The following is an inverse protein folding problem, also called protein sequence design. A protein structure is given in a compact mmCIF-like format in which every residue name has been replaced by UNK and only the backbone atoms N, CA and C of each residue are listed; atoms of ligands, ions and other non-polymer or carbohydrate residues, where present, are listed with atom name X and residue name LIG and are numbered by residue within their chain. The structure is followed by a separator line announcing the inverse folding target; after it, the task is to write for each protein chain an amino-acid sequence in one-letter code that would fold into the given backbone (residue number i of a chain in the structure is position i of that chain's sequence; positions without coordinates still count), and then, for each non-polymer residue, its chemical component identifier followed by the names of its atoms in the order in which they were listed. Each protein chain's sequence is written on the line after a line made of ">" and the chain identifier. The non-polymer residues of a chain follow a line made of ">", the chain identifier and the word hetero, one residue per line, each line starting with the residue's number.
data_IF_494431475258
#
_entry.id   IF_494431475258
#
_cell.length_a   1.000
_cell.length_b   1.000
_cell.length_c   1.000
_cell.angle_alpha   90.00
_cell.angle_beta   90.00
_cell.angle_gamma   90.00
#
_symmetry.space_group_name_H-M   'P 1'
#
loop_
_entity.id
_entity.type
_entity.pdbx_description
1 polymer ?
#
# COMPACT_ATOMS: atom_id res chain seq x y z
N UNK A 1 -32.12 2.56 71.31
CA UNK A 1 -32.22 3.79 70.20
C UNK A 1 -33.03 3.87 69.01
N UNK A 2 -33.81 5.30 69.02
CA UNK A 2 -34.35 4.93 68.12
C UNK A 2 -34.60 5.00 66.25
N UNK A 3 -34.47 4.29 66.10
CA UNK A 3 -34.17 3.95 64.46
C UNK A 3 -35.05 5.14 63.43
N UNK A 4 -33.93 6.39 63.48
CA UNK A 4 -34.46 7.63 62.77
C UNK A 4 -34.68 7.31 61.02
N UNK A 5 -35.59 6.71 60.27
CA UNK A 5 -35.92 6.84 58.94
C UNK A 5 -35.97 7.55 58.14
N UNK A 6 -34.24 8.35 57.28
CA UNK A 6 -34.54 9.11 56.92
C UNK A 6 -34.81 9.02 55.16
N UNK A 7 -35.37 9.72 54.54
CA UNK A 7 -35.33 9.60 53.22
C UNK A 7 -34.18 10.27 52.04
N UNK A 8 -33.34 9.92 51.65
CA UNK A 8 -31.95 10.09 51.00
C UNK A 8 -32.36 10.71 49.82
N UNK A 9 -32.19 11.95 49.23
CA UNK A 9 -32.03 12.51 47.71
C UNK A 9 -30.83 12.97 47.60
N UNK A 10 -30.12 12.09 46.55
CA UNK A 10 -28.70 12.98 46.64
C UNK A 10 -28.96 13.12 44.59
N UNK A 11 -28.13 14.37 44.10
CA UNK A 11 -27.65 14.86 42.94
C UNK A 11 -26.10 14.70 42.45
N UNK A 12 -25.87 13.88 41.98
CA UNK A 12 -24.25 13.87 41.10
C UNK A 12 -24.23 14.62 40.13
N UNK A 13 -23.25 15.42 39.88
CA UNK A 13 -22.93 16.28 39.21
C UNK A 13 -21.73 15.71 38.23
N UNK A 14 -21.66 15.57 37.45
CA UNK A 14 -19.84 15.63 36.53
C UNK A 14 -19.75 17.04 36.25
N UNK A 15 -18.26 17.02 35.97
CA UNK A 15 -17.73 18.19 35.43
C UNK A 15 -16.96 17.62 33.58
N UNK A 16 -16.06 18.25 33.14
CA UNK A 16 -15.35 17.90 32.19
C UNK A 16 -14.79 16.71 32.18
N UNK A 17 -14.57 15.70 31.46
CA UNK A 17 -13.64 14.86 31.27
C UNK A 17 -12.43 15.30 30.55
N UNK A 18 -11.13 15.36 31.46
CA UNK A 18 -9.55 15.42 30.93
C UNK A 18 -9.45 13.84 30.47
N UNK A 19 -9.31 13.64 29.43
CA UNK A 19 -8.41 12.64 28.34
C UNK A 19 -6.99 12.94 28.09
N UNK A 20 -6.28 12.04 28.50
CA UNK A 20 -4.53 12.26 27.83
C UNK A 20 -4.06 10.61 27.85
N UNK A 21 -2.85 10.07 27.21
CA UNK A 21 -2.52 8.86 26.46
C UNK A 21 -1.29 8.67 27.63
N UNK A 22 -1.52 7.38 28.38
CA UNK A 22 0.01 7.21 28.83
C UNK A 22 0.41 5.57 28.68
N UNK A 23 1.26 5.89 27.68
CA UNK A 23 1.82 4.46 26.61
C UNK A 23 0.44 4.05 26.30
N UNK A 24 0.15 2.91 26.34
CA UNK A 24 -1.14 1.77 25.90
C UNK A 24 -2.36 2.28 27.03
N UNK A 25 -2.39 3.13 28.14
CA UNK A 25 -3.83 3.31 28.84
C UNK A 25 -4.17 4.73 28.74
N UNK A 26 -5.18 4.70 28.17
CA UNK A 26 -5.97 6.09 27.95
C UNK A 26 -6.55 6.58 29.68
N UNK A 27 -5.58 7.51 29.96
CA UNK A 27 -6.62 7.84 31.47
C UNK A 27 -7.53 9.07 31.33
N UNK A 28 -8.44 8.74 32.30
CA UNK A 28 -9.37 9.92 32.07
C UNK A 28 -9.66 10.27 33.75
N UNK A 29 -9.64 11.72 34.19
CA UNK A 29 -9.72 12.25 34.99
C UNK A 29 -10.95 13.40 35.29
N UNK A 30 -11.94 12.92 35.94
CA UNK A 30 -13.27 13.61 35.80
C UNK A 30 -13.78 14.28 37.43
N UNK A 31 -13.41 15.50 37.46
CA UNK A 31 -14.26 15.97 38.75
C UNK A 31 -15.73 15.62 38.64
N UNK A 32 -16.00 15.29 40.12
CA UNK A 32 -17.40 15.23 40.66
C UNK A 32 -18.11 15.75 41.64
N UNK A 33 -19.26 16.00 41.94
CA UNK A 33 -19.71 16.70 43.25
C UNK A 33 -20.95 15.65 43.42
N UNK A 34 -21.36 15.95 44.39
CA UNK A 34 -22.73 15.14 45.00
C UNK A 34 -23.07 16.47 46.04
N UNK A 35 -24.09 16.14 46.05
CA UNK A 35 -25.06 16.79 46.89
C UNK A 35 -26.31 16.06 47.14
N UNK A 36 -26.10 15.75 48.56
CA UNK A 36 -26.73 14.98 49.37
C UNK A 36 -27.67 15.45 50.09
N UNK A 37 -29.27 15.14 50.23
CA UNK A 37 -30.02 15.85 51.32
C UNK A 37 -30.70 14.85 52.26
N UNK A 38 -30.86 14.42 53.15
CA UNK A 38 -31.82 13.61 54.38
C UNK A 38 -32.60 14.60 54.75
N UNK A 39 -33.82 14.25 54.34
CA UNK A 39 -35.02 14.82 55.02
C UNK A 39 -35.27 13.45 55.63
N UNK A 40 -36.02 13.87 57.19
CA UNK A 40 -36.56 13.15 58.01
C UNK A 40 -37.99 13.30 58.10
N UNK A 41 -38.79 12.25 58.32
CA UNK A 41 -40.27 12.24 57.93
C UNK A 41 -40.91 12.47 58.88
N UNK A 42 -40.21 12.43 60.22
CA UNK A 42 -40.58 12.87 61.47
C UNK A 42 -40.67 15.01 61.81
N UNK A 43 -40.01 15.41 61.52
CA UNK A 43 -39.65 16.87 60.90
C UNK A 43 -38.28 17.32 61.87
N UNK A 44 -37.55 16.38 62.67
CA UNK A 44 -36.56 16.85 63.58
C UNK A 44 -35.80 17.20 63.02
N UNK A 45 -35.01 17.08 61.43
CA UNK A 45 -34.39 17.73 60.63
C UNK A 45 -34.72 17.97 59.26
N UNK A 46 -34.50 19.51 59.37
CA UNK A 46 -34.57 20.26 58.50
C UNK A 46 -33.74 20.47 57.38
N UNK A 47 -34.04 19.50 56.77
CA UNK A 47 -33.15 19.18 55.39
C UNK A 47 -31.32 19.15 55.61
N UNK A 48 -31.06 18.95 56.18
CA UNK A 48 -29.23 18.81 56.35
C UNK A 48 -28.71 18.26 54.93
N UNK A 49 -28.11 19.38 54.06
CA UNK A 49 -27.22 19.01 52.52
C UNK A 49 -26.31 18.57 53.15
N UNK A 50 -25.46 17.52 52.41
CA UNK A 50 -24.09 17.03 52.39
C UNK A 50 -23.39 17.28 51.32
N UNK A 51 -22.46 17.84 50.97
CA UNK A 51 -22.12 18.25 50.26
C UNK A 51 -20.36 16.93 50.08
N UNK A 52 -20.07 17.06 48.68
CA UNK A 52 -18.99 15.97 48.74
C UNK A 52 -18.45 16.45 47.45
N UNK A 53 -16.65 16.46 46.86
CA UNK A 53 -16.32 17.13 45.92
C UNK A 53 -14.97 16.17 45.79
N UNK A 54 -15.24 14.76 44.64
CA UNK A 54 -14.05 13.77 44.46
C UNK A 54 -13.28 13.75 43.17
N UNK A 55 -12.64 13.20 42.72
CA UNK A 55 -11.64 13.53 41.36
C UNK A 55 -12.04 11.96 40.89
N UNK A 56 -12.51 11.70 40.04
CA UNK A 56 -12.60 10.16 39.84
C UNK A 56 -11.68 9.91 38.69
N UNK A 57 -10.83 9.06 38.38
CA UNK A 57 -9.85 8.75 37.68
C UNK A 57 -10.20 7.22 36.95
N UNK A 58 -10.10 6.64 35.90
CA UNK A 58 -10.32 5.76 34.91
C UNK A 58 -8.97 5.51 34.12
N UNK A 59 -8.34 4.59 34.07
CA UNK A 59 -7.25 4.24 34.16
C UNK A 59 -7.85 2.75 32.95
N UNK A 60 -7.80 2.90 31.13
CA UNK A 60 -8.49 2.36 30.56
C UNK A 60 -7.57 1.65 29.82
N UNK A 61 -7.53 0.40 29.17
CA UNK A 61 -6.55 -0.64 28.43
C UNK A 61 -7.19 -0.87 27.33
N UNK A 62 -7.40 -0.37 26.10
CA UNK A 62 -7.75 -1.06 25.26
C UNK A 62 -7.77 -2.41 24.40
N UNK A 63 -8.21 -3.60 24.20
CA UNK A 63 -8.20 -4.88 23.67
C UNK A 63 -8.77 -4.71 22.20
N UNK A 64 -8.01 -5.07 21.16
CA UNK A 64 -8.82 -5.65 20.12
C UNK A 64 -8.98 -7.71 20.13
N UNK A 65 -10.15 -7.85 19.89
CA UNK A 65 -10.18 -9.51 19.91
C UNK A 65 -9.83 -10.27 18.15
N UNK A 66 -9.81 -10.93 18.03
CA UNK A 66 -9.66 -11.62 16.72
C UNK A 66 -10.85 -11.80 15.81
N UNK A 67 -11.88 -11.35 16.42
CA UNK A 67 -12.87 -11.22 15.39
C UNK A 67 -13.35 -9.30 15.25
N UNK A 68 -12.17 -8.87 15.77
CA UNK A 68 -12.24 -7.37 15.44
C UNK A 68 -13.17 -6.67 16.11
N UNK A 69 -13.83 -6.67 17.48
CA UNK A 69 -14.29 -6.24 18.57
C UNK A 69 -13.60 -5.48 19.32
N UNK A 70 -13.85 -4.28 19.59
CA UNK A 70 -12.99 -3.51 20.52
C UNK A 70 -13.59 -3.76 22.02
N UNK A 71 -12.75 -4.30 22.61
CA UNK A 71 -12.78 -4.39 24.08
C UNK A 71 -12.15 -4.05 25.14
N UNK A 72 -12.00 -3.79 26.30
CA UNK A 72 -10.92 -3.23 27.72
C UNK A 72 -10.95 -3.44 28.66
N UNK A 73 -10.07 -3.41 29.64
CA UNK A 73 -10.00 -2.83 31.24
C UNK A 73 -9.94 -1.90 31.40
N UNK A 74 -10.93 -1.51 32.90
CA UNK A 74 -10.63 -0.23 32.89
C UNK A 74 -11.28 -0.88 34.56
N UNK A 75 -10.23 0.01 35.12
CA UNK A 75 -9.83 0.39 36.43
C UNK A 75 -10.34 1.71 37.07
N UNK A 76 -11.56 1.74 37.90
CA UNK A 76 -11.84 2.93 38.35
C UNK A 76 -11.19 3.17 40.11
N UNK A 77 -11.24 4.35 40.23
CA UNK A 77 -11.04 5.02 41.35
C UNK A 77 -10.90 6.05 41.83
N UNK A 78 -11.38 6.96 42.84
CA UNK A 78 -11.50 8.07 43.61
C UNK A 78 -11.40 8.99 44.67
N UNK A 79 -10.84 9.80 44.50
CA UNK A 79 -9.92 10.53 45.76
C UNK A 79 -10.78 11.76 45.94
N UNK A 80 -11.15 11.63 47.21
CA UNK A 80 -11.73 12.75 47.99
C UNK A 80 -11.26 14.04 48.09
N UNK A 81 -11.39 15.38 47.61
CA UNK A 81 -11.21 16.34 47.48
C UNK A 81 -11.47 17.37 48.56
N UNK A 82 -12.99 17.30 48.82
CA UNK A 82 -13.85 17.47 49.70
C UNK A 82 -14.68 16.64 50.39
N UNK A 83 -14.19 15.86 51.42
CA UNK A 83 -15.05 14.35 51.81
C UNK A 83 -16.74 14.67 51.89
N UNK A 84 -17.46 13.69 51.97
CA UNK A 84 -18.86 13.94 51.76
C UNK A 84 -19.50 14.22 53.42
N UNK A 85 -19.90 15.20 53.91
CA UNK A 85 -20.15 16.02 55.53
C UNK A 85 -21.25 17.12 55.38
N UNK A 86 -21.30 16.86 56.43
CA UNK A 86 -22.69 18.12 56.15
C UNK A 86 -22.09 19.09 57.85
N UNK A 87 -22.04 20.66 57.40
CA UNK A 87 -21.82 21.77 58.74
C UNK A 87 -22.69 21.41 59.97
N UNK A 88 -22.73 21.09 61.06
CA UNK A 88 -23.61 21.02 61.91
C UNK A 88 -23.14 22.11 63.20
N UNK A 89 -23.75 22.99 63.55
CA UNK A 89 -22.91 24.07 64.48
C UNK A 89 -21.35 24.97 64.62
N UNK A 90 -21.20 24.90 63.23
CA UNK A 90 -19.65 25.27 62.93
C UNK A 90 -18.71 24.69 62.57
N UNK A 91 -19.13 23.33 62.83
CA UNK A 91 -18.31 22.00 62.82
C UNK A 91 -18.91 20.96 61.21
N UNK A 92 -17.71 20.46 60.91
CA UNK A 92 -17.87 19.60 59.57
C UNK A 92 -17.90 18.06 60.45
N UNK A 93 -19.48 17.45 60.46
CA UNK A 93 -19.32 16.41 60.17
C UNK A 93 -18.87 15.64 58.56
N UNK A 94 -17.72 14.47 59.14
CA UNK A 94 -17.79 13.78 57.63
C UNK A 94 -18.33 12.23 58.15
N UNK A 95 -18.51 11.69 56.97
CA UNK A 95 -18.60 10.26 56.81
C UNK A 95 -18.34 9.83 55.26
N UNK A 96 -17.11 9.94 55.00
CA UNK A 96 -16.35 9.56 53.93
C UNK A 96 -16.49 7.90 53.89
N UNK A 97 -16.29 7.75 55.06
CA UNK A 97 -15.97 5.65 55.27
C UNK A 97 -17.65 5.02 54.53
N UNK A 98 -18.57 5.87 55.02
CA UNK A 98 -19.86 5.34 54.73
C UNK A 98 -20.40 5.44 53.55
N UNK A 99 -19.55 6.50 52.33
CA UNK A 99 -19.85 6.60 51.02
C UNK A 99 -18.98 5.75 50.59
N UNK A 100 -17.95 5.53 50.88
CA UNK A 100 -16.61 4.52 50.37
C UNK A 100 -17.50 2.64 50.30
N UNK A 101 -18.43 2.74 51.57
CA UNK A 101 -19.25 1.51 51.55
C UNK A 101 -20.30 1.70 50.45
N UNK A 102 -21.10 2.12 50.13
CA UNK A 102 -21.85 2.58 48.86
C UNK A 102 -21.63 2.42 47.67
N UNK A 103 -19.96 3.49 47.37
CA UNK A 103 -19.88 3.93 46.13
C UNK A 103 -18.66 2.52 45.65
N UNK A 104 -18.30 1.68 46.16
CA UNK A 104 -17.71 0.84 46.07
C UNK A 104 -18.35 -0.62 44.85
N UNK A 105 -19.79 -0.25 45.25
CA UNK A 105 -20.12 -1.90 44.62
C UNK A 105 -20.57 -0.86 43.10
N UNK A 106 -20.68 0.03 43.20
CA UNK A 106 -21.04 1.11 41.76
C UNK A 106 -20.02 1.62 40.73
N UNK A 107 -19.01 1.32 41.66
CA UNK A 107 -17.53 1.53 41.29
C UNK A 107 -17.39 -0.12 40.34
N UNK A 108 -17.54 -1.23 40.98
CA UNK A 108 -17.32 -2.50 40.50
C UNK A 108 -18.47 -2.76 39.18
N UNK A 109 -19.67 -2.31 39.37
CA UNK A 109 -20.48 -2.35 38.60
C UNK A 109 -20.21 -1.50 37.11
N UNK A 110 -19.53 -0.43 37.72
CA UNK A 110 -18.96 0.60 36.16
C UNK A 110 -17.74 -0.65 35.72
N UNK A 111 -16.96 -0.71 36.36
CA UNK A 111 -15.69 -1.39 35.85
C UNK A 111 -16.21 -2.89 35.14
N UNK A 112 -17.24 -3.44 35.43
CA UNK A 112 -17.94 -4.44 34.47
C UNK A 112 -19.07 -4.41 33.08
N UNK A 113 -19.75 -3.25 33.42
CA UNK A 113 -20.30 -2.42 32.12
C UNK A 113 -19.92 -2.43 31.06
N UNK A 114 -18.65 -1.36 31.25
CA UNK A 114 -17.69 -0.06 30.62
C UNK A 114 -17.33 -1.28 29.42
N UNK A 115 -16.95 -1.60 29.57
CA UNK A 115 -16.45 -2.94 28.65
C UNK A 115 -17.32 -3.64 27.78
N UNK A 116 -18.54 -3.63 28.00
CA UNK A 116 -19.62 -4.12 27.35
C UNK A 116 -20.03 -2.94 26.13
N UNK A 117 -19.71 -1.54 26.78
CA UNK A 117 -20.77 -0.46 25.91
C UNK A 117 -19.18 -0.24 24.90
N UNK A 118 -17.99 -0.72 25.26
CA UNK A 118 -16.91 -0.80 24.51
C UNK A 118 -17.32 -1.72 23.02
N UNK A 119 -17.88 -2.92 23.38
CA UNK A 119 -18.14 -3.86 21.91
C UNK A 119 -19.37 -3.45 20.99
N UNK A 120 -20.19 -2.27 21.81
CA UNK A 120 -21.08 -1.84 20.75
C UNK A 120 -20.39 -0.89 19.94
N UNK A 121 -19.48 -0.61 19.84
CA UNK A 121 -18.34 0.27 18.16
C UNK A 121 -18.35 -0.86 17.73
N UNK A 122 -18.87 -0.92 16.20
CA UNK A 122 -19.31 -1.59 15.32
C UNK A 122 -18.03 -1.63 14.65
N UNK A 123 -16.66 -1.63 15.19
CA UNK A 123 -15.48 -1.44 14.62
C UNK A 123 -15.22 -2.59 13.30
N UNK A 124 -15.82 -3.68 13.51
CA UNK A 124 -15.48 -5.28 12.78
C UNK A 124 -16.26 -4.43 11.13
N UNK A 125 -17.63 -4.02 11.02
CA UNK A 125 -18.02 -3.69 9.68
C UNK A 125 -17.53 -3.00 9.02
N UNK A 126 -16.79 -1.67 9.69
CA UNK A 126 -16.39 -0.78 9.36
C UNK A 126 -14.56 -0.80 8.96
N UNK A 127 -14.14 -1.74 9.39
CA UNK A 127 -12.84 -2.86 9.10
C UNK A 127 -13.00 -3.38 7.84
N UNK A 128 -14.07 -3.93 7.84
CA UNK A 128 -14.57 -4.98 6.94
C UNK A 128 -15.07 -4.28 5.27
N UNK A 129 -15.67 -3.50 5.68
CA UNK A 129 -15.88 -2.15 4.75
C UNK A 129 -14.62 -1.72 3.79
N UNK A 130 -13.36 -1.42 4.61
CA UNK A 130 -12.21 -1.13 4.26
C UNK A 130 -11.54 -2.45 3.77
N UNK A 131 -11.39 -3.24 4.12
CA UNK A 131 -11.24 -4.86 3.28
C UNK A 131 -11.65 -4.66 2.54
N UNK A 132 -12.14 -4.65 1.93
CA UNK A 132 -13.75 -5.42 0.17
C UNK A 132 -12.41 -3.77 -0.45
N UNK A 133 -12.75 -3.13 -0.11
CA UNK A 133 -12.08 -1.58 -0.75
C UNK A 133 -10.84 -1.68 -1.08
N UNK A 134 -9.64 -2.80 -0.31
CA UNK A 134 -8.29 -3.03 -1.08
C UNK A 134 -8.36 -4.01 -1.97
N UNK A 135 -9.85 -4.32 -1.89
CA UNK A 135 -9.97 -5.29 -3.48
C UNK A 135 -9.63 -4.47 -4.59
N UNK A 136 -8.72 -3.87 -5.11
CA UNK A 136 -9.10 -3.00 -6.42
C UNK A 136 -7.79 -3.06 -7.38
N UNK A 137 -8.11 -2.68 -8.45
CA UNK A 137 -7.26 -2.33 -10.11
C UNK A 137 -6.78 -0.96 -10.11
N UNK A 138 -5.88 -0.27 -9.75
CA UNK A 138 -5.66 1.17 -9.63
C UNK A 138 -4.72 1.44 -10.82
N UNK A 139 -5.44 2.65 -11.75
CA UNK A 139 -4.84 3.16 -12.95
C UNK A 139 -3.32 4.02 -12.30
N UNK A 140 -2.10 3.58 -12.81
CA UNK A 140 -0.68 4.07 -12.93
C UNK A 140 -0.26 4.82 -13.85
N UNK A 141 -1.10 4.27 -14.88
CA UNK A 141 -0.62 5.29 -16.22
C UNK A 141 -2.18 5.13 -17.27
N UNK A 142 -2.02 6.58 -17.66
CA UNK A 142 -3.45 6.65 -18.65
C UNK A 142 -3.15 6.39 -20.50
N UNK A 143 -1.82 6.11 -20.48
CA UNK A 143 -1.62 6.42 -22.03
C UNK A 143 -0.19 6.14 -22.60
N UNK A 144 -0.13 5.26 -23.52
CA UNK A 144 1.21 4.79 -24.16
C UNK A 144 2.39 4.56 -23.28
N UNK A 145 1.85 3.01 -23.06
CA UNK A 145 1.10 1.95 -22.58
C UNK A 145 0.18 2.44 -21.29
N UNK A 146 -1.28 2.33 -21.27
CA UNK A 146 -1.70 2.04 -20.19
C UNK A 146 -1.00 0.92 -19.39
N UNK A 147 -1.07 1.49 -17.86
CA UNK A 147 -0.63 0.41 -17.02
C UNK A 147 -1.62 0.71 -15.08
N UNK A 148 -1.78 -0.47 -14.98
CA UNK A 148 -2.86 -0.33 -13.90
C UNK A 148 -1.81 -1.69 -12.67
N UNK A 149 -2.21 -1.38 -11.79
CA UNK A 149 -1.88 -2.20 -10.38
C UNK A 149 -2.95 -2.92 -9.87
N UNK A 150 -2.68 -4.24 -9.54
CA UNK A 150 -4.28 -4.85 -8.86
C UNK A 150 -3.35 -4.82 -7.34
N UNK A 151 -4.01 -4.82 -6.49
CA UNK A 151 -4.11 -4.86 -4.76
C UNK A 151 -4.79 -5.96 -4.61
N UNK A 152 -3.92 -6.91 -4.10
CA UNK A 152 -5.04 -7.79 -3.14
C UNK A 152 -4.24 -8.26 -1.58
N UNK A 153 -5.32 -7.70 -1.02
CA UNK A 153 -5.27 -7.80 0.67
C UNK A 153 -5.02 -9.13 1.03
N UNK A 154 -3.88 -9.61 1.74
CA UNK A 154 -3.84 -10.97 2.54
C UNK A 154 -3.53 -10.96 3.77
N UNK A 155 -3.20 -9.34 4.67
CA UNK A 155 -3.43 -9.51 6.05
C UNK A 155 -3.63 -8.02 6.11
N UNK A 156 -4.29 -7.63 7.28
CA UNK A 156 -4.51 -6.71 7.97
C UNK A 156 -3.79 -6.64 9.34
N UNK A 157 -2.73 -5.96 9.53
CA UNK A 157 -2.34 -5.31 10.55
C UNK A 157 -2.28 -4.53 11.79
N UNK A 158 -2.54 -5.35 12.88
CA UNK A 158 -3.18 -3.83 14.26
C UNK A 158 -1.20 -3.72 14.86
N UNK A 159 -0.71 -2.52 15.07
CA UNK A 159 0.65 -2.07 15.86
C UNK A 159 -0.14 -1.72 17.28
N UNK A 160 -1.55 -1.26 17.41
CA UNK A 160 -1.90 -0.89 18.53
C UNK A 160 -2.52 0.47 18.22
N UNK A 161 -2.67 1.00 19.44
CA UNK A 161 -3.26 2.07 19.27
C UNK A 161 -2.95 3.91 20.21
N UNK A 162 -3.01 4.38 19.82
CA UNK A 162 -2.49 5.74 20.89
C UNK A 162 -3.62 7.02 20.86
N UNK A 163 -3.30 7.82 22.08
CA UNK A 163 -4.35 9.02 22.09
C UNK A 163 -3.34 10.19 22.53
N UNK A 164 -4.01 10.73 21.07
CA UNK A 164 -3.41 12.53 21.49
C UNK A 164 -4.66 13.17 20.88
N UNK A 165 -4.25 14.25 21.64
CA UNK A 165 -5.26 15.62 21.55
C UNK A 165 -6.85 15.01 21.32
N UNK A 166 -6.92 14.48 22.16
CA UNK A 166 -8.68 13.69 22.34
C UNK A 166 -9.24 12.69 21.53
N UNK A 167 -7.94 12.63 20.59
CA UNK A 167 -8.84 11.12 19.12
C UNK A 167 -7.62 10.16 19.42
N UNK A 168 -8.37 9.14 19.50
CA UNK A 168 -8.05 7.77 19.48
C UNK A 168 -7.28 7.42 18.04
N UNK A 169 -6.39 7.21 17.81
CA UNK A 169 -5.47 6.74 16.50
C UNK A 169 -5.20 5.19 16.87
N UNK A 170 -5.47 4.28 15.71
CA UNK A 170 -5.21 3.11 15.74
C UNK A 170 -4.13 3.24 14.64
N UNK A 171 -2.87 2.35 14.89
CA UNK A 171 -1.82 1.69 14.29
C UNK A 171 -2.23 0.31 13.46
N UNK A 172 -3.00 0.62 11.98
CA UNK A 172 -3.09 -0.89 10.96
C UNK A 172 -2.35 -0.34 10.19
N UNK A 173 -1.68 -1.69 9.72
CA UNK A 173 -0.97 -1.78 8.23
C UNK A 173 -1.55 -3.20 7.27
N UNK A 174 -1.15 -2.54 6.16
CA UNK A 174 -1.98 -3.52 4.84
C UNK A 174 -0.87 -4.70 4.36
N UNK A 175 -0.86 -5.76 4.77
CA UNK A 175 -0.07 -6.86 3.71
C UNK A 175 -0.62 -7.05 2.67
N UNK A 176 -0.27 -6.62 1.61
CA UNK A 176 -1.12 -6.86 0.24
C UNK A 176 -0.17 -7.64 -1.07
N UNK A 177 -0.35 -8.47 -1.82
CA UNK A 177 -0.15 -8.67 -2.98
C UNK A 177 -0.54 -7.42 -3.95
N UNK A 178 0.65 -6.98 -4.84
CA UNK A 178 0.66 -5.71 -6.16
C UNK A 178 1.29 -6.96 -7.37
N UNK A 179 0.36 -6.69 -8.03
CA UNK A 179 0.73 -7.39 -9.65
C UNK A 179 0.32 -5.89 -10.53
N UNK A 180 1.50 -5.60 -11.47
CA UNK A 180 1.10 -4.86 -12.73
C UNK A 180 1.04 -5.31 -13.95
N UNK A 181 -0.17 -4.71 -14.68
CA UNK A 181 0.01 -5.28 -15.74
C UNK A 181 -0.43 -3.78 -16.65
N UNK A 182 0.02 -4.45 -18.41
CA UNK A 182 0.21 -3.10 -19.49
C UNK A 182 -0.94 -3.64 -20.13
N UNK A 183 -1.31 -2.45 -20.71
CA UNK A 183 -2.61 -2.58 -21.56
C UNK A 183 -4.12 -2.58 -21.04
N UNK A 184 -5.35 -3.27 -21.47
CA UNK A 184 -6.42 -3.36 -21.15
C UNK A 184 -6.21 -3.26 -19.29
N UNK A 185 -7.59 -2.93 -18.88
CA UNK A 185 -7.66 -2.87 -17.31
C UNK A 185 -7.83 -4.22 -16.85
N UNK A 186 -7.22 -5.00 -16.20
CA UNK A 186 -7.36 -6.07 -15.87
C UNK A 186 -8.85 -6.19 -14.55
N UNK A 187 -9.32 -7.13 -14.36
CA UNK A 187 -10.44 -7.57 -13.14
C UNK A 187 -10.03 -7.08 -11.88
N UNK A 188 -10.95 -6.66 -11.42
CA UNK A 188 -10.30 -6.49 -9.72
C UNK A 188 -10.30 -7.80 -9.35
N UNK A 189 -9.81 -7.78 -8.36
CA UNK A 189 -9.52 -9.38 -7.13
C UNK A 189 -10.74 -9.64 -6.60
N UNK A 190 -11.27 -10.93 -6.46
CA UNK A 190 -12.44 -11.26 -5.61
C UNK A 190 -12.40 -10.93 -3.94
N UNK A 191 -13.21 -10.29 -3.88
CA UNK A 191 -12.75 -9.88 -2.08
C UNK A 191 -13.01 -11.13 -0.96
N UNK A 192 -11.94 -11.58 -0.52
CA UNK A 192 -12.26 -12.62 0.25
C UNK A 192 -12.52 -12.33 2.04
N UNK A 193 -13.02 -13.13 2.58
CA UNK A 193 -13.37 -12.65 3.96
C UNK A 193 -12.18 -11.95 4.80
N UNK A 194 -12.56 -10.74 5.92
CA UNK A 194 -11.51 -10.58 6.63
C UNK A 194 -11.11 -11.49 7.68
N UNK A 195 -9.73 -11.25 7.60
CA UNK A 195 -8.93 -12.44 8.62
C UNK A 195 -8.63 -11.68 9.50
N UNK A 196 -8.52 -12.78 10.79
CA UNK A 196 -8.54 -12.02 12.24
C UNK A 196 -6.88 -11.27 12.02
N UNK A 197 -6.95 -10.15 13.18
CA UNK A 197 -5.60 -8.47 12.87
C UNK A 197 -4.36 -9.92 13.28
N UNK A 198 -3.81 -9.29 12.49
CA UNK A 198 -2.46 -9.61 12.69
C UNK A 198 -1.38 -8.68 14.08
N UNK A 199 -1.35 -9.07 14.86
CA UNK A 199 -0.94 -7.74 16.29
C UNK A 199 0.94 -7.98 16.01
N UNK A 200 1.20 -7.17 14.77
CA UNK A 200 2.03 -6.58 14.37
C UNK A 200 2.38 -5.49 13.80
N UNK A 201 3.55 -4.55 14.76
CA UNK A 201 3.51 -3.42 14.29
C UNK A 201 3.56 -2.74 12.79
N UNK A 202 2.90 -2.08 12.11
CA UNK A 202 3.39 -1.46 10.65
C UNK A 202 4.35 -0.32 10.60
N UNK A 203 5.40 -0.64 10.75
CA UNK A 203 6.52 0.46 10.27
C UNK A 203 5.64 1.57 9.32
N UNK A 204 4.47 1.58 8.35
CA UNK A 204 4.40 2.15 7.08
C UNK A 204 4.98 2.05 6.23
N UNK A 205 6.48 1.50 6.16
CA UNK A 205 6.73 1.12 4.79
C UNK A 205 6.29 0.14 3.94
N UNK A 206 6.87 0.20 2.77
CA UNK A 206 5.86 -0.66 1.64
C UNK A 206 6.76 -0.70 0.49
N UNK A 207 6.70 -2.17 0.05
CA UNK A 207 7.49 -2.49 -1.44
C UNK A 207 6.32 -2.59 -2.37
N UNK A 208 7.34 -2.14 -3.35
CA UNK A 208 6.26 -2.37 -4.39
C UNK A 208 7.36 -3.31 -5.72
N UNK A 209 6.75 -4.58 -6.22
CA UNK A 209 7.15 -4.49 -7.47
C UNK A 209 6.72 -4.08 -8.79
N UNK A 210 7.57 -3.28 -9.50
CA UNK A 210 6.77 -2.37 -10.69
C UNK A 210 7.60 -3.06 -12.13
N UNK A 211 6.96 -4.12 -12.47
CA UNK A 211 7.36 -4.43 -14.11
C UNK A 211 7.13 -3.85 -15.07
N UNK A 212 8.37 -3.24 -15.73
CA UNK A 212 8.05 -2.30 -16.54
C UNK A 212 8.53 -3.78 -17.98
N UNK A 213 7.34 -3.69 -19.03
CA UNK A 213 7.75 -4.54 -20.05
C UNK A 213 7.71 -3.67 -21.26
N UNK A 214 8.40 -4.31 -22.26
CA UNK A 214 8.27 -3.45 -23.37
C UNK A 214 8.43 -4.74 -24.62
N UNK A 215 7.01 -4.56 -24.99
CA UNK A 215 5.87 -5.64 -25.97
C UNK A 215 7.21 -5.33 -27.19
N UNK A 216 7.44 -6.53 -27.70
CA UNK A 216 8.18 -6.71 -28.91
C UNK A 216 7.48 -6.25 -30.57
N UNK A 217 5.79 -6.22 -30.43
CA UNK A 217 5.32 -5.57 -31.23
C UNK A 217 5.92 -4.10 -31.35
N UNK A 218 6.49 -3.32 -30.30
CA UNK A 218 6.79 -2.23 -29.92
C UNK A 218 7.65 -1.96 -30.84
N UNK A 219 8.84 -2.99 -30.46
CA UNK A 219 10.19 -2.87 -31.20
C UNK A 219 10.52 -3.11 -32.21
N UNK A 220 9.69 -4.33 -32.80
CA UNK A 220 9.42 -4.55 -34.22
C UNK A 220 9.66 -3.31 -35.52
N UNK A 221 8.74 -2.79 -35.40
CA UNK A 221 8.88 -0.98 -36.02
C UNK A 221 9.90 -0.27 -36.21
N UNK A 222 10.53 -0.40 -34.64
CA UNK A 222 11.30 0.54 -34.76
C UNK A 222 12.81 0.07 -35.63
N UNK A 223 13.11 -1.08 -34.83
CA UNK A 223 14.06 -2.03 -35.19
C UNK A 223 14.15 -2.43 -37.36
N UNK A 224 12.80 -2.49 -37.42
CA UNK A 224 12.47 -2.11 -39.19
C UNK A 224 12.85 -0.89 -39.68
N UNK A 225 12.61 0.42 -39.04
CA UNK A 225 12.67 1.79 -39.57
C UNK A 225 14.40 1.68 -39.72
N UNK A 226 15.51 1.55 -38.60
CA UNK A 226 16.55 1.43 -38.68
C UNK A 226 17.39 1.21 -39.45
N UNK A 227 16.87 -0.47 -39.91
CA UNK A 227 17.36 -1.28 -41.06
C UNK A 227 17.12 -0.70 -42.28
N UNK A 228 15.90 0.11 -42.93
CA UNK A 228 15.54 0.94 -43.68
C UNK A 228 16.38 2.24 -43.94
N UNK A 229 16.86 2.71 -42.90
CA UNK A 229 17.69 3.67 -42.90
C UNK A 229 18.93 3.50 -43.15
N UNK A 230 19.36 2.08 -42.75
CA UNK A 230 20.62 1.40 -43.25
C UNK A 230 20.70 1.28 -44.62
N UNK A 231 19.51 0.45 -44.75
CA UNK A 231 19.92 0.11 -46.24
C UNK A 231 20.13 1.10 -47.36
N UNK A 232 20.26 2.21 -47.04
CA UNK A 232 19.83 3.25 -47.92
C UNK A 232 21.17 3.47 -48.59
N UNK A 233 22.05 3.04 -47.80
CA UNK A 233 24.04 2.53 -48.91
C UNK A 233 23.70 0.77 -48.81
N UNK A 234 24.70 0.51 -49.63
CA UNK A 234 25.12 -1.31 -50.01
C UNK A 234 25.97 -1.19 -48.71
N UNK A 235 25.54 -2.77 -48.40
CA UNK A 235 26.50 -3.84 -47.09
C UNK A 235 27.91 -3.83 -48.23
N UNK A 236 28.94 -3.65 -47.23
CA UNK A 236 30.50 -4.11 -48.32
C UNK A 236 30.47 -5.62 -47.30
N UNK A 237 30.00 -6.52 -47.63
CA UNK A 237 30.55 -7.85 -47.47
C UNK A 237 32.42 -8.08 -47.88
N UNK A 238 33.06 -9.04 -47.49
CA UNK A 238 34.52 -9.15 -47.14
C UNK A 238 33.79 -10.61 -48.22
N UNK A 239 34.65 -10.77 -49.56
CA UNK A 239 34.25 -11.69 -50.75
C UNK A 239 33.50 -11.40 -51.32
N UNK A 240 32.37 -11.03 -51.05
CA UNK A 240 30.85 -10.47 -51.99
C UNK A 240 30.72 -9.54 -52.42
N UNK A 241 31.90 -8.31 -51.73
CA UNK A 241 31.51 -7.13 -52.48
C UNK A 241 30.39 -6.34 -51.61
N UNK A 242 29.93 -5.06 -52.10
CA UNK A 242 28.83 -4.15 -51.74
C UNK A 242 27.39 -4.82 -52.43
N UNK A 243 26.92 -4.92 -51.65
CA UNK A 243 25.29 -5.75 -51.28
C UNK A 243 24.46 -5.20 -51.21
N UNK A 244 23.01 -4.47 -52.07
CA UNK A 244 22.07 -4.18 -51.71
C UNK A 244 21.05 -5.16 -51.42
N UNK A 245 20.31 -4.61 -50.38
CA UNK A 245 19.30 -5.22 -49.23
C UNK A 245 18.25 -4.49 -49.27
N UNK A 246 16.60 -4.91 -49.03
CA UNK A 246 15.58 -4.64 -49.07
C UNK A 246 15.06 -5.51 -48.11
N UNK A 247 14.56 -4.83 -46.76
CA UNK A 247 13.91 -5.31 -45.61
C UNK A 247 12.38 -5.32 -45.41
N UNK A 248 11.66 -6.67 -45.47
CA UNK A 248 10.26 -6.74 -46.10
C UNK A 248 9.44 -6.74 -44.73
N UNK A 249 10.22 -7.75 -43.56
CA UNK A 249 8.99 -7.64 -42.05
C UNK A 249 10.15 -7.99 -41.18
N UNK A 250 9.82 -7.87 -40.00
CA UNK A 250 10.67 -8.42 -38.72
C UNK A 250 10.05 -8.96 -37.88
N UNK A 251 9.92 -9.58 -37.52
CA UNK A 251 9.15 -10.72 -35.84
C UNK A 251 10.56 -10.82 -34.68
N UNK A 252 9.95 -10.70 -33.47
CA UNK A 252 10.64 -10.33 -32.30
C UNK A 252 9.84 -11.41 -31.38
N UNK A 253 10.07 -12.36 -30.60
CA UNK A 253 9.85 -12.81 -29.46
C UNK A 253 11.10 -13.22 -28.83
N UNK A 254 10.94 -13.28 -26.90
CA UNK A 254 11.90 -14.31 -26.18
C UNK A 254 11.65 -15.91 -26.50
N UNK A 255 12.69 -16.26 -26.15
CA UNK A 255 12.89 -17.79 -26.56
C UNK A 255 14.09 -18.39 -25.19
N UNK A 256 14.47 -19.26 -25.19
CA UNK A 256 15.00 -19.96 -23.92
C UNK A 256 16.40 -19.37 -23.55
N UNK A 257 16.57 -19.32 -22.97
CA UNK A 257 18.23 -19.04 -22.15
C UNK A 257 17.87 -17.35 -21.94
N UNK A 258 17.20 -16.73 -21.35
CA UNK A 258 16.55 -15.49 -21.72
C UNK A 258 17.21 -14.96 -22.95
N UNK A 259 16.94 -15.07 -23.78
CA UNK A 259 17.41 -15.09 -25.32
C UNK A 259 16.34 -13.77 -26.28
N UNK A 260 16.48 -13.19 -26.76
CA UNK A 260 15.63 -12.35 -27.82
C UNK A 260 15.69 -13.23 -28.93
N UNK A 261 15.01 -13.79 -29.64
CA UNK A 261 14.60 -14.19 -31.15
C UNK A 261 14.13 -12.89 -32.11
N UNK A 262 15.04 -12.10 -33.40
CA UNK A 262 14.57 -11.03 -34.32
C UNK A 262 14.95 -12.00 -35.81
N UNK A 263 13.96 -12.49 -36.23
CA UNK A 263 13.75 -12.64 -37.70
C UNK A 263 13.55 -12.04 -38.47
N UNK A 264 14.40 -11.74 -39.77
CA UNK A 264 14.01 -10.60 -41.06
C UNK A 264 14.18 -11.20 -41.79
N UNK A 265 12.72 -11.20 -42.76
CA UNK A 265 12.75 -10.59 -43.57
C UNK A 265 13.16 -9.71 -45.14
N UNK A 266 13.95 -10.14 -45.92
CA UNK A 266 14.38 -9.70 -46.31
C UNK A 266 14.81 -9.77 -47.91
N UNK A 267 15.03 -9.39 -48.86
CA UNK A 267 15.86 -9.73 -50.04
C UNK A 267 17.29 -8.74 -50.02
N UNK A 268 18.11 -9.89 -50.91
CA UNK A 268 19.45 -9.40 -51.17
C UNK A 268 20.18 -9.35 -52.58
N UNK A 269 20.63 -8.61 -53.11
CA UNK A 269 21.35 -8.82 -54.13
C UNK A 269 23.05 -7.96 -54.55
N UNK A 270 24.08 -8.33 -54.94
CA UNK A 270 25.20 -7.58 -55.16
C UNK A 270 24.82 -6.56 -56.16
N UNK A 271 25.89 -5.28 -55.43
CA UNK A 271 25.41 -4.21 -56.84
C UNK A 271 25.98 -4.41 -57.81
N UNK A 272 26.49 -4.91 -58.41
CA UNK A 272 27.14 -5.28 -59.68
C UNK A 272 25.95 -6.00 -60.65
N UNK A 273 24.58 -6.28 -60.02
CA UNK A 273 23.40 -6.54 -60.73
C UNK A 273 23.84 -7.87 -61.68
N UNK A 274 24.50 -8.73 -61.42
CA UNK A 274 24.97 -10.01 -62.01
C UNK A 274 23.67 -11.09 -61.16
N UNK A 275 23.32 -11.15 -60.55
CA UNK A 275 22.44 -11.74 -59.53
C UNK A 275 21.04 -11.40 -59.51
N UNK A 276 20.15 -11.80 -59.88
CA UNK A 276 18.90 -11.78 -58.66
C UNK A 276 18.95 -11.83 -57.45
N UNK A 277 17.74 -11.35 -56.65
CA UNK A 277 17.64 -11.31 -55.82
C UNK A 277 17.09 -12.27 -55.04
N UNK A 278 17.71 -12.49 -53.91
CA UNK A 278 17.28 -13.56 -53.05
C UNK A 278 17.13 -13.51 -51.88
N UNK A 279 15.71 -13.60 -51.77
CA UNK A 279 14.99 -13.73 -50.59
C UNK A 279 14.89 -14.94 -49.34
N UNK A 280 14.95 -14.29 -48.53
CA UNK A 280 15.11 -15.48 -47.05
C UNK A 280 14.67 -14.73 -45.92
N UNK A 281 14.54 -15.62 -44.48
CA UNK A 281 14.60 -15.10 -43.62
C UNK A 281 15.68 -15.46 -43.02
N UNK A 282 16.29 -14.76 -42.02
CA UNK A 282 17.09 -14.46 -40.89
C UNK A 282 17.00 -14.80 -39.81
N UNK A 283 17.43 -15.11 -38.66
CA UNK A 283 17.56 -15.26 -37.21
C UNK A 283 18.57 -14.98 -36.87
N UNK A 284 18.35 -13.78 -35.78
CA UNK A 284 19.62 -13.30 -34.70
C UNK A 284 19.22 -13.40 -33.01
N UNK A 285 19.75 -14.15 -32.73
CA UNK A 285 19.36 -14.24 -31.43
C UNK A 285 20.83 -13.68 -30.66
N UNK A 286 19.97 -12.82 -29.08
CA UNK A 286 20.71 -11.90 -28.58
C UNK A 286 20.27 -12.14 -27.13
N UNK A 287 21.02 -12.06 -25.78
CA UNK A 287 20.42 -11.81 -24.86
C UNK A 287 20.91 -10.82 -24.03
N UNK A 288 19.70 -9.95 -23.72
CA UNK A 288 19.23 -8.32 -23.14
C UNK A 288 19.69 -8.54 -21.37
N UNK A 289 20.84 -7.37 -21.54
CA UNK A 289 21.93 -7.53 -20.35
C UNK A 289 21.80 -5.74 -20.06
N UNK A 290 21.52 -5.69 -18.98
CA UNK A 290 21.66 -4.21 -18.33
C UNK A 290 22.71 -4.30 -16.57
N UNK A 291 23.35 -3.08 -16.78
CA UNK A 291 23.78 -2.77 -15.65
C UNK A 291 23.32 -3.20 -14.02
N UNK A 292 24.07 -3.28 -13.21
CA UNK A 292 22.44 -2.91 -11.60
C UNK A 292 22.25 -1.85 -11.59
N UNK A 293 20.85 -1.35 -11.51
CA UNK A 293 20.66 -0.49 -11.17
C UNK A 293 20.21 0.88 -12.45
N UNK A 294 20.55 0.51 -13.84
CA UNK A 294 20.62 0.79 -14.67
C UNK A 294 19.68 0.53 -15.92
N UNK A 295 18.75 1.43 -16.03
CA UNK A 295 17.58 1.44 -17.23
C UNK A 295 18.79 1.20 -18.31
N UNK A 296 19.98 1.49 -19.01
CA UNK A 296 20.32 1.21 -20.28
C UNK A 296 20.28 -0.44 -20.10
N UNK A 297 19.76 -0.87 -21.61
CA UNK A 297 19.41 -2.17 -21.75
C UNK A 297 20.09 -2.10 -23.39
N UNK A 298 21.30 -3.09 -23.05
CA UNK A 298 22.28 -3.55 -24.70
C UNK A 298 22.23 -5.08 -24.90
N UNK A 299 22.70 -5.81 -25.72
CA UNK A 299 22.40 -6.96 -25.94
C UNK A 299 24.00 -7.25 -26.55
N UNK A 300 23.78 -8.73 -25.85
CA UNK A 300 25.33 -9.68 -26.05
C UNK A 300 24.69 -11.13 -26.76
N UNK A 301 26.27 -11.57 -26.51
CA UNK A 301 25.94 -13.33 -27.13
C UNK A 301 24.89 -13.38 -28.93
N UNK A 302 25.24 -12.18 -29.51
CA UNK A 302 24.56 -12.26 -30.86
C UNK A 302 24.78 -12.97 -31.51
N UNK A 303 24.12 -14.27 -32.14
CA UNK A 303 23.92 -15.27 -33.21
C UNK A 303 23.15 -14.94 -34.24
N UNK A 304 23.77 -15.53 -35.50
CA UNK A 304 23.12 -15.68 -36.52
C UNK A 304 22.55 -17.15 -37.01
N UNK A 305 21.61 -17.63 -37.42
CA UNK A 305 21.37 -18.50 -37.81
C UNK A 305 20.11 -18.36 -39.13
N UNK A 306 20.54 -19.48 -40.68
CA UNK A 306 19.22 -18.70 -41.29
C UNK A 306 19.26 -19.83 -42.20
N UNK A 307 18.29 -19.88 -42.36
CA UNK A 307 17.54 -20.96 -43.62
C UNK A 307 17.31 -20.27 -45.01
N UNK A 308 18.08 -21.17 -45.85
CA UNK A 308 17.84 -20.39 -47.02
C UNK A 308 17.40 -21.19 -48.30
N UNK A 309 17.12 -21.00 -49.29
CA UNK A 309 15.82 -22.05 -49.69
C UNK A 309 16.63 -22.11 -51.33
N UNK A 310 18.01 -21.62 -51.25
CA UNK A 310 18.48 -21.53 -52.87
C UNK A 310 20.26 -21.52 -52.85
N UNK A 311 20.84 -20.91 -53.97
CA UNK A 311 21.84 -21.04 -54.17
C UNK A 311 22.37 -19.82 -53.61
N UNK A 312 21.82 -18.80 -53.25
CA UNK A 312 22.19 -17.21 -52.74
C UNK A 312 22.25 -17.58 -51.16
N UNK A 313 21.98 -18.28 -50.26
CA UNK A 313 21.82 -18.29 -49.44
C UNK A 313 23.00 -17.80 -48.59
N UNK A 314 24.18 -17.97 -48.96
CA UNK A 314 25.40 -18.13 -48.32
C UNK A 314 25.41 -16.25 -48.10
N UNK A 315 25.00 -15.47 -49.16
CA UNK A 315 24.61 -13.78 -49.28
C UNK A 315 23.65 -13.37 -47.80
N UNK A 316 22.61 -14.09 -47.79
CA UNK A 316 21.96 -13.80 -46.38
C UNK A 316 22.81 -13.68 -45.45
N UNK A 317 22.87 -14.92 -44.85
CA UNK A 317 23.75 -15.71 -43.80
C UNK A 317 25.28 -14.53 -43.48
N UNK A 318 25.91 -14.35 -45.00
CA UNK A 318 27.17 -13.31 -45.05
C UNK A 318 26.41 -11.80 -44.38
N UNK A 319 25.41 -11.15 -44.98
CA UNK A 319 25.03 -9.87 -44.72
C UNK A 319 24.63 -10.14 -42.98
N UNK A 320 23.72 -10.87 -42.82
CA UNK A 320 23.60 -11.17 -41.46
C UNK A 320 24.56 -11.10 -40.46
N UNK A 321 25.31 -12.09 -40.76
CA UNK A 321 26.35 -12.54 -39.85
C UNK A 321 27.78 -10.61 -39.86
N UNK A 322 27.31 -10.33 -40.98
CA UNK A 322 28.09 -8.82 -40.72
C UNK A 322 27.97 -7.90 -39.73
N UNK A 323 29.24 -7.29 -39.76
CA UNK A 323 29.32 -6.52 -38.41
C UNK A 323 28.50 -4.73 -38.77
N UNK A 324 27.89 -4.70 -40.18
CA UNK A 324 27.25 -3.65 -40.37
C UNK A 324 26.04 -3.79 -40.32
N UNK A 325 25.46 -4.93 -40.34
CA UNK A 325 24.15 -5.54 -40.13
C UNK A 325 23.98 -5.79 -38.69
N UNK A 326 24.89 -6.35 -38.00
CA UNK A 326 24.46 -6.77 -36.64
C UNK A 326 24.31 -5.73 -35.55
N UNK A 327 25.31 -4.75 -35.62
CA UNK A 327 25.71 -3.55 -34.84
C UNK A 327 24.21 -2.92 -35.17
N UNK A 328 23.43 -2.46 -36.57
CA UNK A 328 22.37 -1.78 -36.43
C UNK A 328 21.13 -2.00 -36.01
N UNK A 329 21.05 -3.51 -35.70
CA UNK A 329 20.04 -4.45 -34.94
C UNK A 329 20.13 -4.64 -33.34
N UNK A 330 21.87 -4.45 -32.94
CA UNK A 330 22.14 -4.13 -31.94
C UNK A 330 21.57 -2.99 -31.06
N UNK A 331 21.77 -2.05 -32.00
CA UNK A 331 21.60 -0.21 -31.43
C UNK A 331 20.50 -0.40 -31.60
N UNK A 332 19.81 -0.97 -32.39
CA UNK A 332 18.12 -0.08 -32.84
C UNK A 332 17.42 -0.97 -31.31
N UNK A 333 17.72 -2.29 -30.88
CA UNK A 333 17.27 -2.91 -29.99
C UNK A 333 17.81 -2.12 -28.33
N UNK A 334 18.84 -1.94 -28.25
CA UNK A 334 19.72 -0.81 -27.19
C UNK A 334 18.78 -0.03 -26.92
N UNK A 335 17.86 0.33 -25.97
CA UNK A 335 17.15 1.01 -25.42
C UNK A 335 17.70 1.83 -24.11
N UNK A 336 17.55 2.71 -24.44
CA UNK A 336 17.62 3.84 -22.97
C UNK A 336 16.42 4.13 -22.30
N UNK A 337 15.83 3.01 -21.04
CA UNK A 337 14.65 3.41 -20.47
C UNK A 337 14.89 4.36 -19.28
N UNK A 338 15.95 5.23 -19.49
CA UNK A 338 16.27 5.91 -18.00
C UNK A 338 14.95 7.02 -17.94
N UNK A 339 14.43 7.70 -19.53
CA UNK A 339 13.95 8.75 -19.68
C UNK A 339 12.30 8.16 -19.21
N UNK A 340 11.56 7.06 -19.36
CA UNK A 340 10.73 6.28 -19.30
C UNK A 340 10.67 5.82 -18.04
N UNK A 341 11.12 5.72 -17.27
CA UNK A 341 11.31 4.77 -15.84
C UNK A 341 11.18 6.85 -15.02
N UNK A 342 12.13 7.56 -15.24
CA UNK A 342 11.75 8.83 -14.61
C UNK A 342 10.34 9.26 -14.63
N UNK A 343 10.01 9.06 -16.12
CA UNK A 343 8.46 9.53 -16.31
C UNK A 343 7.07 8.61 -15.48
N UNK A 344 7.84 7.32 -15.58
CA UNK A 344 7.01 5.91 -14.87
C UNK A 344 7.23 6.51 -13.00
N UNK A 345 8.09 6.95 -12.66
CA UNK A 345 8.37 7.40 -11.25
C UNK A 345 7.35 8.23 -11.12
N UNK A 346 7.44 9.37 -11.76
CA UNK A 346 6.49 10.92 -11.58
C UNK A 346 5.25 10.11 -11.93
N UNK A 347 5.15 9.38 -12.73
CA UNK A 347 3.22 9.15 -12.72
C UNK A 347 2.67 8.65 -11.67
N UNK A 348 4.05 7.40 -11.13
CA UNK A 348 3.66 6.71 -10.06
C UNK A 348 3.82 7.62 -8.42
N UNK A 349 4.72 8.41 -8.49
CA UNK A 349 4.57 9.43 -7.19
C UNK A 349 3.20 10.25 -6.98
N UNK A 350 3.26 10.46 -8.69
CA UNK A 350 1.31 11.32 -8.89
C UNK A 350 0.27 10.44 -7.99
N UNK A 351 -0.08 9.17 -9.00
CA UNK A 351 -0.75 8.40 -8.41
C UNK A 351 -1.29 7.59 -7.06
N UNK A 352 0.28 7.85 -6.55
CA UNK A 352 -0.07 7.21 -4.89
C UNK A 352 0.05 8.34 -4.39
N UNK A 353 0.80 9.47 -4.49
CA UNK A 353 1.20 10.42 -3.23
C UNK A 353 0.30 10.60 -2.53
N UNK A 354 -0.87 11.84 -2.77
CA UNK A 354 -2.12 12.16 -2.19
C UNK A 354 -3.71 12.03 -2.71
N UNK A 355 -3.79 11.21 -2.25
CA UNK A 355 -4.99 10.31 -2.28
C UNK A 355 -6.08 10.97 -1.55
N UNK A 356 -7.62 11.26 -1.90
CA UNK A 356 -8.75 11.57 -0.77
C UNK A 356 -9.54 11.04 -1.35
N UNK A 357 -9.79 9.94 -0.61
CA UNK A 357 -11.51 9.37 -0.48
C UNK A 357 -12.11 9.75 0.32
N UNK A 358 -13.61 9.49 0.26
CA UNK A 358 -14.31 10.49 1.37
C UNK A 358 -14.79 10.18 2.80
N UNK A 359 -13.54 9.02 2.75
CA UNK A 359 -13.25 8.45 4.30
C UNK A 359 -11.85 9.00 5.01
N UNK A 360 -10.74 8.56 3.91
CA UNK A 360 -9.12 8.40 4.15
C UNK A 360 -8.55 9.75 2.83
N UNK A 361 -7.45 10.33 4.05
CA UNK A 361 -6.59 10.81 3.16
C UNK A 361 -4.94 9.69 3.65
N UNK A 362 -4.32 9.14 2.33
CA UNK A 362 -3.89 8.63 1.72
C UNK A 362 -2.42 9.66 1.51
N UNK A 363 -1.25 9.52 2.09
CA UNK A 363 -0.16 10.16 2.02
C UNK A 363 0.91 8.89 1.58
N UNK A 364 1.49 9.26 0.80
CA UNK A 364 2.66 8.15 0.21
C UNK A 364 3.81 8.85 -0.13
N UNK A 365 5.16 8.61 0.21
CA UNK A 365 6.48 8.51 -0.32
C UNK A 365 6.74 7.73 -0.79
N UNK A 366 7.42 7.76 -1.92
CA UNK A 366 8.61 6.88 -2.86
C UNK A 366 10.11 6.92 -2.23
N UNK A 367 10.99 6.49 -1.32
CA UNK A 367 11.78 6.70 -1.16
C UNK A 367 13.20 6.24 -1.99
N UNK A 368 12.76 5.06 -2.70
CA UNK A 368 13.93 4.33 -3.43
C UNK A 368 13.32 4.07 -4.40
N UNK A 369 14.41 3.55 -5.46
CA UNK A 369 13.72 2.62 -6.46
C UNK A 369 15.16 1.79 -6.95
N UNK A 370 15.21 0.87 -7.34
CA UNK A 370 15.84 -0.38 -7.82
C UNK A 370 15.63 -1.40 -9.00
N UNK A 371 16.74 -1.17 -10.06
CA UNK A 371 16.02 -2.19 -10.97
C UNK A 371 17.12 -2.90 -10.68
N UNK A 372 16.04 -4.03 -11.21
CA UNK A 372 16.73 -5.29 -11.57
C UNK A 372 17.08 -5.57 -12.77
N UNK A 373 17.65 -7.47 -12.44
CA UNK A 373 17.83 -7.56 -14.48
C UNK A 373 16.79 -8.27 -15.42
N UNK A 374 17.38 -7.47 -16.31
CA UNK A 374 16.03 -7.74 -17.58
C UNK A 374 16.49 -8.77 -17.84
N UNK A 375 15.12 -9.35 -18.77
CA UNK A 375 14.87 -10.68 -18.86
C UNK A 375 13.79 -10.50 -20.14
N UNK A 376 14.00 -11.52 -21.24
CA UNK A 376 13.11 -12.03 -21.94
C UNK A 376 12.24 -12.84 -21.96
N UNK A 377 10.95 -12.26 -22.09
CA UNK A 377 9.63 -13.47 -21.79
C UNK A 377 8.67 -13.72 -23.38
N UNK A 378 8.21 -14.75 -23.33
CA UNK A 378 7.39 -14.50 -25.09
C UNK A 378 7.05 -13.67 -25.57
N UNK A 379 6.35 -12.62 -24.58
CA UNK A 379 5.77 -11.22 -25.62
C UNK A 379 6.62 -10.41 -25.31
N UNK A 380 7.74 -10.18 -24.52
CA UNK A 380 8.65 -8.78 -24.09
C UNK A 380 9.72 -8.41 -23.43
N UNK A 381 10.24 -7.61 -23.34
CA UNK A 381 11.32 -7.88 -22.55
C UNK A 381 10.92 -7.11 -20.82
N UNK A 382 11.01 -8.10 -20.07
CA UNK A 382 10.83 -7.61 -18.59
C UNK A 382 12.11 -6.41 -17.69
N UNK A 383 11.94 -5.79 -17.12
CA UNK A 383 12.57 -5.14 -16.23
C UNK A 383 11.88 -4.80 -15.08
N UNK A 384 12.48 -5.32 -14.07
CA UNK A 384 11.66 -5.65 -12.61
C UNK A 384 12.37 -4.29 -11.96
N UNK A 385 11.30 -3.53 -11.39
CA UNK A 385 11.69 -2.11 -10.55
C UNK A 385 11.36 -2.63 -9.01
N UNK A 386 11.76 -2.78 -8.21
CA UNK A 386 11.56 -2.92 -6.46
C UNK A 386 11.36 -1.14 -6.34
N UNK A 387 10.44 -0.84 -6.11
CA UNK A 387 10.01 0.82 -5.42
C UNK A 387 9.60 0.56 -4.22
N UNK A 388 10.61 0.66 -3.09
CA UNK A 388 10.32 1.01 -1.18
C UNK A 388 9.86 2.94 -1.13
N UNK A 389 9.27 2.73 -0.42
CA UNK A 389 8.62 3.99 0.43
C UNK A 389 7.72 3.73 1.87
N UNK A 390 7.58 5.09 2.48
CA UNK A 390 6.62 5.00 3.21
C UNK A 390 5.28 5.38 2.68
N UNK A 391 4.53 5.03 3.91
CA UNK A 391 2.73 5.16 3.75
C UNK A 391 2.03 5.63 4.47
N UNK A 392 1.37 6.58 5.13
CA UNK A 392 0.60 6.70 6.12
C UNK A 392 -1.15 7.30 5.49
N UNK A 393 -2.11 6.40 6.67
CA UNK A 393 -3.54 6.63 6.23
C UNK A 393 -4.01 7.09 6.87
N UNK A 394 -4.81 8.41 6.78
CA UNK A 394 -5.16 8.85 8.19
C UNK A 394 -7.18 9.08 7.90
N UNK A 395 -7.66 8.77 8.73
CA UNK A 395 -9.46 8.33 8.89
C UNK A 395 -9.80 9.99 8.71
N UNK A 396 -10.21 10.58 7.59
CA UNK A 396 -10.75 12.08 7.34
C UNK A 396 -12.83 11.63 7.31
N UNK A 397 -13.16 10.88 7.82
CA UNK A 397 -14.47 10.50 7.68
C UNK A 397 -15.26 10.95 9.45
N UNK A 398 -16.56 11.17 9.01
CA UNK A 398 -16.97 12.02 10.82
C UNK A 398 -17.22 11.05 11.68
N UNK A 399 -17.47 11.16 12.91
CA UNK A 399 -17.39 10.73 14.36
C UNK A 399 -17.81 9.07 13.92
N UNK A 400 -16.43 7.92 13.99
CA UNK A 400 -16.82 6.53 15.06
C UNK A 400 -17.52 6.32 15.53
#
# INVERSE_FOLDING_TARGET
>A
TPKITCAIHGTVSRHAIRLRGEGQDIVADMPISARITARDVRGLLKGETATGVAMAHARIRLMLTSDWRLTGRIKLSYDWTTPPGIDFLGQRIRFAEKADEKLQPIVRQLERDLPRHLSQVHLRTKVEHLWRQGFATLELNERNPTVWMRLTPQKLLYGGYVLRENKLRLDLGLAALTETFVGPRPADPTPTPLLPPAHTHADGSFALMIPVTADYAELEPVILRALHKRAARPFNLPKLGPIIARFDKLTAYGTTGNRIAVGVTLAARPASGKVGDTHGTVWLTARPVNQPNSALVHFEDLQVTGNSDGIGGDILIALAGSPAFSSVIADALSQNFTHDLEELKGKIRRAIGERKTPHFRIRTNLDSTEIGQISAHGQGLYLPVRATGRAAIRYAGGPL
#
